data_IF_925458936984
#
_entry.id   IF_925458936984
#
_cell.length_a   1.000
_cell.length_b   1.000
_cell.length_c   1.000
_cell.angle_alpha   90.00
_cell.angle_beta   90.00
_cell.angle_gamma   90.00
#
_symmetry.space_group_name_H-M   'P 1'
#
loop_
_entity.id
_entity.type
_entity.pdbx_description
1 polymer ?
#
# COMPACT_ATOMS: atom_id res chain seq x y z
N UNK A 1 -3.14 -9.26 -9.45
CA UNK A 1 -4.17 -8.71 -8.92
C UNK A 1 -5.45 -8.42 -10.15
N UNK A 2 -6.66 -8.03 -9.84
CA UNK A 2 -7.87 -8.26 -10.30
C UNK A 2 -8.81 -6.47 -10.06
N UNK A 3 -8.86 -5.71 -10.91
CA UNK A 3 -10.01 -4.42 -10.95
C UNK A 3 -10.95 -4.99 -11.60
N UNK A 4 -12.15 -4.85 -10.21
CA UNK A 4 -13.94 -5.13 -11.07
C UNK A 4 -14.28 -3.97 -11.02
N UNK A 5 -15.36 -3.26 -11.59
CA UNK A 5 -16.13 -1.96 -11.59
C UNK A 5 -17.71 -3.17 -11.19
N UNK A 6 -18.46 -1.91 -10.48
CA UNK A 6 -19.27 -2.23 -9.82
C UNK A 6 -20.45 -2.61 -10.95
N UNK A 7 -20.73 -1.89 -11.93
CA UNK A 7 -21.64 -1.86 -13.20
C UNK A 7 -21.59 -3.00 -13.82
N UNK A 8 -20.22 -3.81 -13.86
CA UNK A 8 -20.26 -5.01 -14.58
C UNK A 8 -20.81 -6.39 -13.88
N UNK A 9 -20.58 -5.92 -12.53
CA UNK A 9 -21.22 -7.07 -11.48
C UNK A 9 -22.52 -6.74 -11.29
N UNK A 10 -23.54 -5.91 -11.51
CA UNK A 10 -24.76 -5.79 -11.56
C UNK A 10 -25.44 -6.74 -12.70
N UNK A 11 -24.61 -6.06 -13.79
CA UNK A 11 -25.16 -6.25 -15.17
C UNK A 11 -25.38 -7.82 -15.45
N UNK A 12 -24.60 -8.66 -14.50
CA UNK A 12 -24.76 -10.29 -14.64
C UNK A 12 -25.79 -10.72 -14.33
N UNK A 13 -25.73 -12.31 -14.38
CA UNK A 13 -26.93 -13.22 -14.31
C UNK A 13 -26.07 -14.07 -13.53
N UNK A 14 -26.78 -14.98 -12.84
CA UNK A 14 -26.12 -15.83 -12.11
C UNK A 14 -24.77 -16.71 -12.40
N UNK A 15 -25.02 -16.90 -13.69
CA UNK A 15 -24.04 -17.82 -14.77
C UNK A 15 -22.73 -16.90 -15.07
N UNK A 16 -23.13 -15.64 -15.39
CA UNK A 16 -22.01 -14.53 -15.34
C UNK A 16 -21.21 -14.30 -14.14
N UNK A 17 -21.96 -14.06 -13.16
CA UNK A 17 -21.29 -14.06 -11.73
C UNK A 17 -20.74 -15.27 -11.44
N UNK A 18 -21.01 -16.71 -11.56
CA UNK A 18 -20.28 -18.08 -11.32
C UNK A 18 -19.09 -17.67 -11.56
N UNK A 19 -19.36 -17.36 -12.91
CA UNK A 19 -18.15 -17.60 -13.79
C UNK A 19 -17.08 -16.75 -13.96
N UNK A 20 -17.01 -15.43 -13.44
CA UNK A 20 -16.26 -14.09 -12.85
C UNK A 20 -15.65 -14.67 -11.24
N UNK A 21 -16.50 -15.12 -10.35
CA UNK A 21 -15.66 -15.91 -9.55
C UNK A 21 -14.86 -17.20 -9.55
N UNK A 22 -15.09 -17.59 -10.28
CA UNK A 22 -14.33 -18.97 -10.64
C UNK A 22 -13.22 -18.21 -11.31
N UNK A 23 -13.23 -17.69 -12.49
CA UNK A 23 -11.92 -16.79 -12.71
C UNK A 23 -10.70 -16.10 -11.68
N UNK A 24 -11.34 -15.40 -11.08
CA UNK A 24 -10.70 -14.75 -10.08
C UNK A 24 -9.99 -15.51 -9.22
N UNK A 25 -10.51 -16.63 -8.41
CA UNK A 25 -10.03 -17.79 -7.67
C UNK A 25 -8.60 -18.73 -8.86
N UNK A 26 -9.12 -19.04 -9.88
CA UNK A 26 -8.49 -19.47 -11.00
C UNK A 26 -7.25 -18.96 -11.60
N UNK A 27 -6.99 -17.37 -11.36
CA UNK A 27 -5.98 -16.35 -11.54
C UNK A 27 -5.01 -16.37 -10.61
N UNK A 28 -5.74 -15.86 -9.09
CA UNK A 28 -5.22 -15.16 -7.88
C UNK A 28 -4.94 -16.56 -7.17
N UNK A 29 -5.88 -17.51 -7.04
CA UNK A 29 -5.46 -18.83 -6.24
C UNK A 29 -6.76 -19.02 -5.01
N UNK A 30 -6.86 -19.84 -4.07
CA UNK A 30 -7.52 -20.20 -3.38
C UNK A 30 -8.06 -19.54 -2.06
N UNK A 31 -6.95 -17.92 -2.27
CA UNK A 31 -7.43 -17.11 -0.97
C UNK A 31 -7.28 -16.03 -1.57
N UNK A 32 -8.15 -15.17 -1.84
CA UNK A 32 -8.01 -13.80 -2.16
C UNK A 32 -8.42 -12.56 -0.79
N UNK A 33 -8.33 -11.23 -1.45
CA UNK A 33 -8.31 -10.33 -0.70
C UNK A 33 -9.21 -9.16 -1.31
N UNK A 34 -10.31 -8.93 -1.04
CA UNK A 34 -11.21 -7.70 -2.35
C UNK A 34 -11.09 -6.59 -1.37
N UNK A 35 -10.66 -5.76 -2.05
CA UNK A 35 -10.80 -4.33 -1.29
C UNK A 35 -11.12 -3.11 -2.02
N UNK A 36 -11.87 -2.08 -1.45
CA UNK A 36 -11.93 -0.56 -2.62
C UNK A 36 -10.98 0.05 -2.94
N UNK A 37 -10.49 0.29 -3.88
CA UNK A 37 -9.65 0.90 -4.75
C UNK A 37 -8.91 2.02 -4.34
N UNK A 38 -9.64 2.89 -3.81
CA UNK A 38 -9.48 4.22 -3.33
C UNK A 38 -9.59 4.59 -2.27
N UNK A 39 -9.94 3.44 -1.31
CA UNK A 39 -9.57 3.99 0.36
C UNK A 39 -8.47 3.05 1.06
N UNK A 40 -8.17 3.70 2.08
CA UNK A 40 -7.15 3.35 3.38
C UNK A 40 -7.77 2.67 4.09
N UNK A 41 -6.44 2.62 5.52
CA UNK A 41 -6.96 1.84 6.64
C UNK A 41 -7.71 1.04 6.86
N UNK A 42 -7.48 -0.40 6.01
CA UNK A 42 -8.17 -1.65 5.80
C UNK A 42 -9.70 -1.27 5.50
N UNK A 43 -10.39 -0.16 5.18
CA UNK A 43 -11.69 0.01 5.20
C UNK A 43 -12.19 -0.70 4.19
N UNK A 44 -13.26 -1.72 4.18
CA UNK A 44 -13.82 -2.55 3.49
C UNK A 44 -13.55 -3.69 3.19
N UNK A 45 -12.05 -3.81 3.24
CA UNK A 45 -11.10 -5.21 3.26
C UNK A 45 -11.75 -6.24 3.47
N UNK A 46 -12.30 -7.78 2.96
CA UNK A 46 -12.20 -8.84 3.04
C UNK A 46 -11.43 -9.79 2.86
N UNK A 47 -11.22 -10.66 3.12
CA UNK A 47 -10.61 -12.45 2.85
C UNK A 47 -11.53 -12.76 2.38
N UNK A 48 -11.24 -13.80 0.92
CA UNK A 48 -12.35 -14.51 0.88
C UNK A 48 -11.54 -16.04 0.40
N UNK A 49 -12.26 -17.49 0.69
CA UNK A 49 -11.88 -18.76 0.46
C UNK A 49 -12.62 -18.94 -0.12
N UNK A 50 -13.77 -19.05 -0.85
CA UNK A 50 -15.12 -19.70 -1.32
C UNK A 50 -15.93 -18.54 -2.70
N UNK A 51 -17.05 -18.82 -3.27
CA UNK A 51 -17.39 -18.38 -4.37
C UNK A 51 -18.40 -17.09 -3.16
N UNK A 52 -18.99 -17.78 -2.38
CA UNK A 52 -19.74 -16.94 -1.19
C UNK A 52 -19.53 -16.05 -0.72
N UNK A 53 -17.82 -15.95 -0.21
CA UNK A 53 -17.44 -15.48 0.97
C UNK A 53 -16.81 -14.60 -0.09
N UNK A 54 -16.06 -14.83 -1.56
CA UNK A 54 -15.71 -13.82 -2.81
C UNK A 54 -17.27 -12.59 -3.30
N UNK A 55 -18.00 -13.10 -3.33
CA UNK A 55 -19.14 -12.62 -3.48
C UNK A 55 -19.53 -11.46 -2.35
N UNK A 56 -19.30 -12.05 -1.28
CA UNK A 56 -20.04 -10.84 -0.01
C UNK A 56 -18.86 -9.59 0.17
N UNK A 57 -18.00 -10.18 -0.27
CA UNK A 57 -16.53 -9.58 0.34
C UNK A 57 -16.54 -8.42 -0.93
N UNK A 58 -16.97 -8.69 -2.37
CA UNK A 58 -17.11 -7.47 -3.17
C UNK A 58 -18.18 -7.00 -3.21
N UNK A 59 -19.53 -7.21 -2.61
CA UNK A 59 -20.81 -6.65 -2.63
C UNK A 59 -20.53 -5.56 -1.55
N UNK A 60 -19.70 -5.74 -0.30
CA UNK A 60 -19.01 -5.05 0.84
C UNK A 60 -18.27 -3.71 0.36
N UNK A 61 -17.53 -4.36 -0.03
CA UNK A 61 -16.37 -3.45 -1.40
C UNK A 61 -17.16 -2.30 -2.16
N UNK A 62 -18.15 -2.58 -2.74
CA UNK A 62 -18.49 -1.87 -3.62
C UNK A 62 -19.82 -1.16 -2.82
N UNK A 63 -19.64 -1.06 -1.78
CA UNK A 63 -20.46 -0.13 -0.78
C UNK A 63 -19.79 1.39 -0.54
N UNK A 64 -18.59 1.05 -0.98
CA UNK A 64 -17.66 2.16 -0.65
C UNK A 64 -16.90 2.98 -1.64
N UNK A 65 -16.60 1.89 -2.59
CA UNK A 65 -16.33 2.31 -4.11
C UNK A 65 -16.53 1.85 -5.41
N UNK A 66 -16.95 2.62 -6.40
CA UNK A 66 -17.52 1.66 -7.79
C UNK A 66 -16.11 0.93 -8.42
N UNK A 67 -15.15 1.07 -8.18
CA UNK A 67 -13.58 -0.06 -8.35
C UNK A 67 -13.21 -0.34 -6.98
N UNK A 68 -13.23 -1.88 -7.20
CA UNK A 68 -12.69 -2.64 -6.38
C UNK A 68 -11.68 -3.64 -6.85
N UNK A 69 -10.45 -3.82 -6.04
CA UNK A 69 -9.62 -4.42 -6.01
C UNK A 69 -9.25 -5.99 -5.44
N UNK A 70 -9.34 -7.08 -6.05
CA UNK A 70 -9.29 -8.67 -5.83
C UNK A 70 -7.23 -9.00 -5.86
N UNK A 71 -7.16 -9.78 -5.22
CA UNK A 71 -5.63 -9.58 -5.03
C UNK A 71 -5.73 -11.27 -4.27
N UNK A 72 -4.34 -12.01 -4.76
CA UNK A 72 -3.95 -13.31 -4.26
C UNK A 72 -3.18 -12.39 -3.20
N UNK A 73 -4.08 -14.12 -1.69
CA UNK A 73 -3.09 -13.85 -0.86
C UNK A 73 -1.68 -13.62 -0.56
N UNK A 74 -1.12 -13.23 -0.19
CA UNK A 74 0.78 -13.14 -0.23
C UNK A 74 1.04 -13.32 1.08
N UNK A 75 1.59 -15.02 1.57
CA UNK A 75 2.32 -14.99 2.61
C UNK A 75 3.61 -14.32 2.61
N UNK A 76 3.81 -13.25 3.56
CA UNK A 76 5.17 -12.73 3.43
C UNK A 76 5.25 -11.94 4.85
N UNK A 77 6.82 -11.29 5.18
CA UNK A 77 6.66 -10.00 6.39
C UNK A 77 6.32 -8.77 5.33
N UNK A 78 5.61 -8.11 6.26
CA UNK A 78 5.03 -6.12 5.67
C UNK A 78 6.60 -5.67 5.96
N UNK A 79 6.86 -5.04 4.98
CA UNK A 79 8.19 -4.33 4.93
C UNK A 79 7.39 -2.53 4.36
N UNK A 80 7.71 -1.61 5.56
CA UNK A 80 7.60 -0.56 4.73
C UNK A 80 8.89 0.49 4.33
N UNK A 81 8.78 1.38 3.56
CA UNK A 81 9.56 2.01 3.92
C UNK A 81 9.31 3.23 2.95
N UNK A 82 9.85 4.77 3.79
CA UNK A 82 9.47 5.70 3.86
C UNK A 82 10.81 6.43 2.22
N UNK A 83 9.73 6.95 1.44
CA UNK A 83 9.96 8.12 0.06
C UNK A 83 10.00 9.01 0.67
N UNK A 84 11.26 10.07 0.33
CA UNK A 84 11.12 11.57 0.52
C UNK A 84 12.22 12.24 -1.34
N UNK A 85 11.15 13.41 -1.59
CA UNK A 85 11.18 13.80 -2.89
C UNK A 85 10.62 14.20 -3.72
N UNK A 86 11.41 14.31 -4.95
CA UNK A 86 10.26 14.61 -6.12
C UNK A 86 11.03 13.85 -7.01
N UNK A 87 12.07 14.49 -8.34
CA UNK A 87 12.49 14.17 -9.24
C UNK A 87 13.33 13.32 -8.98
N UNK A 88 14.02 13.17 -7.76
CA UNK A 88 14.95 12.11 -7.48
C UNK A 88 14.84 11.54 -5.91
N UNK A 89 14.24 10.83 -5.93
CA UNK A 89 13.53 10.75 -3.97
C UNK A 89 14.74 10.18 -3.54
N UNK A 90 14.67 10.28 -2.38
CA UNK A 90 15.22 9.06 -1.70
C UNK A 90 14.27 8.45 -0.77
N UNK A 91 15.36 7.54 -0.19
CA UNK A 91 14.42 6.09 0.47
C UNK A 91 15.06 5.76 1.85
N UNK A 92 14.63 6.00 2.63
CA UNK A 92 14.98 5.31 3.81
C UNK A 92 15.38 4.10 4.16
N UNK A 93 15.87 3.33 5.19
CA UNK A 93 16.08 2.38 5.82
C UNK A 93 14.89 0.94 5.50
N UNK A 94 14.25 0.10 5.67
CA UNK A 94 12.93 -0.32 5.83
C UNK A 94 12.57 -0.51 7.17
N UNK A 95 11.94 -0.82 7.58
CA UNK A 95 10.83 -1.08 8.61
C UNK A 95 9.80 -2.39 8.24
N UNK A 96 9.56 -3.06 9.45
CA UNK A 96 8.57 -4.26 9.49
C UNK A 96 7.69 -3.91 10.48
N UNK A 97 6.35 -4.34 10.14
CA UNK A 97 4.97 -4.66 10.88
C UNK A 97 5.29 -6.13 10.87
N UNK A 98 4.59 -6.45 12.37
CA UNK A 98 4.91 -7.52 12.73
C UNK A 98 3.28 -7.52 12.63
N UNK A 99 2.61 -8.28 12.47
CA UNK A 99 0.59 -8.24 13.09
C UNK A 99 0.73 -9.17 14.14
N UNK A 100 0.20 -8.92 15.53
CA UNK A 100 0.47 -10.25 16.53
C UNK A 100 -1.15 -11.05 16.28
N UNK A 101 -1.73 -10.97 15.36
CA UNK A 101 -2.76 -12.15 14.44
C UNK A 101 -2.64 -12.13 13.27
N UNK A 102 -3.43 -13.37 12.78
CA UNK A 102 -3.45 -14.26 11.35
C UNK A 102 -4.08 -12.76 9.99
N UNK A 103 -4.81 -11.58 10.52
CA UNK A 103 -5.11 -10.72 9.90
C UNK A 103 -5.11 -9.21 10.63
N UNK A 104 -4.32 -8.47 9.79
CA UNK A 104 -4.23 -7.24 10.93
C UNK A 104 -5.33 -6.07 10.10
N UNK A 105 -6.55 -5.94 10.70
CA UNK A 105 -7.87 -5.21 10.34
C UNK A 105 -7.69 -3.82 10.75
N UNK A 106 -8.65 -3.15 10.71
CA UNK A 106 -8.76 -1.37 11.17
C UNK A 106 -8.55 -1.74 12.81
N UNK A 107 -9.52 -2.47 13.32
CA UNK A 107 -9.32 -2.36 14.89
C UNK A 107 -8.05 -2.52 15.54
N UNK A 108 -7.21 -3.36 14.63
CA UNK A 108 -5.82 -3.49 15.55
C UNK A 108 -5.20 -2.86 15.23
N UNK A 109 -5.23 -2.18 13.55
CA UNK A 109 -4.09 -0.62 13.10
C UNK A 109 -5.08 0.39 14.32
N UNK A 110 -5.94 0.46 14.56
CA UNK A 110 -6.14 2.05 15.74
C UNK A 110 -6.58 1.80 17.19
N UNK A 111 -7.16 0.64 17.64
CA UNK A 111 -7.26 -0.05 19.20
C UNK A 111 -6.56 -0.43 19.64
N UNK A 112 -6.22 -1.19 19.00
CA UNK A 112 -5.01 -1.98 20.21
C UNK A 112 -3.47 -1.73 19.43
N UNK A 113 -2.37 -1.87 20.62
CA UNK A 113 -1.29 -1.35 20.22
C UNK A 113 -1.37 -3.12 19.67
N UNK A 114 -1.60 -3.72 18.85
CA UNK A 114 -1.44 -5.30 18.77
C UNK A 114 -0.04 -5.44 17.44
N UNK A 115 0.41 -4.49 16.76
CA UNK A 115 1.61 -4.58 15.84
C UNK A 115 2.89 -4.01 16.43
N UNK A 116 4.01 -4.99 16.68
CA UNK A 116 5.44 -4.41 16.91
C UNK A 116 5.57 -4.12 15.50
N UNK A 117 6.24 -2.69 15.73
CA UNK A 117 7.20 -2.00 14.81
C UNK A 117 8.18 -1.79 15.43
N UNK A 118 9.31 -2.58 13.83
CA UNK A 118 10.51 -2.73 14.14
C UNK A 118 11.35 -1.82 13.08
N UNK A 119 12.10 -0.86 13.43
CA UNK A 119 12.78 -0.43 12.66
C UNK A 119 13.80 -0.70 12.03
N UNK A 120 14.74 -1.76 12.54
CA UNK A 120 15.56 -2.09 12.03
C UNK A 120 15.70 -3.82 11.69
N UNK A 121 14.61 -4.40 10.95
CA UNK A 121 14.79 -5.89 10.54
C UNK A 121 15.68 -6.20 10.32
N UNK A 122 15.92 -7.62 10.47
CA UNK A 122 16.84 -8.72 9.78
C UNK A 122 16.78 -9.12 8.21
N UNK A 123 17.41 -7.93 7.61
CA UNK A 123 17.01 -8.17 6.17
C UNK A 123 18.65 -7.88 5.52
N UNK A 124 18.91 -9.01 4.75
CA UNK A 124 20.51 -9.30 3.34
C UNK A 124 20.11 -7.59 3.17
N UNK A 125 21.34 -7.42 3.11
CA UNK A 125 21.90 -5.92 2.07
C UNK A 125 21.82 -5.56 0.91
N UNK A 126 21.75 -6.90 0.32
CA UNK A 126 21.11 -6.81 -1.65
C UNK A 126 19.71 -6.59 -1.43
N UNK A 127 19.10 -6.97 -0.72
CA UNK A 127 17.56 -7.11 -0.50
C UNK A 127 17.37 -5.75 -0.01
N UNK A 128 17.44 -5.29 0.61
CA UNK A 128 17.65 -3.50 1.25
C UNK A 128 17.79 -2.95 0.17
N UNK A 129 18.97 -3.14 -0.84
CA UNK A 129 18.95 -2.10 -2.04
C UNK A 129 17.74 -2.34 -2.90
N UNK A 130 17.55 -3.64 -3.59
CA UNK A 130 16.47 -3.90 -4.08
C UNK A 130 14.76 -3.30 -3.50
N UNK A 131 14.79 -3.25 -2.31
CA UNK A 131 13.46 -3.00 -1.48
C UNK A 131 13.17 -0.95 -1.87
N UNK A 132 14.60 -0.59 -1.99
CA UNK A 132 14.87 1.03 -1.74
C UNK A 132 14.58 1.34 -3.47
N UNK A 133 15.59 0.46 -4.49
CA UNK A 133 15.28 0.91 -5.74
C UNK A 133 13.30 0.38 -6.30
N UNK A 134 12.82 -0.06 -5.91
CA UNK A 134 11.51 -0.40 -5.96
C UNK A 134 10.64 0.63 -5.61
N UNK A 135 10.73 1.12 -4.62
CA UNK A 135 10.52 2.27 -3.95
C UNK A 135 10.44 3.60 -4.61
N UNK A 136 11.78 3.81 -5.12
CA UNK A 136 11.85 4.61 -5.56
C UNK A 136 11.10 5.14 -6.70
N UNK A 137 10.79 3.82 -7.55
CA UNK A 137 10.58 3.08 -8.73
C UNK A 137 9.09 3.75 -8.82
N UNK A 138 8.65 2.31 -8.00
CA UNK A 138 6.85 2.85 -7.55
C UNK A 138 6.50 4.33 -7.42
N UNK A 139 7.17 5.01 -6.68
CA UNK A 139 7.37 6.37 -6.27
C UNK A 139 7.27 7.40 -7.68
N UNK A 140 8.26 7.10 -8.67
CA UNK A 140 8.44 7.75 -9.63
C UNK A 140 7.17 7.44 -10.76
N UNK A 141 6.81 5.98 -10.90
CA UNK A 141 6.22 6.09 -12.03
C UNK A 141 4.40 6.39 -11.53
N UNK A 142 4.15 6.87 -10.21
CA UNK A 142 3.28 7.24 -9.95
C UNK A 142 2.91 8.82 -9.99
N UNK A 143 4.29 9.26 -10.18
CA UNK A 143 4.29 10.84 -10.35
C UNK A 143 4.29 11.46 -8.64
N UNK A 144 4.24 10.62 -7.44
CA UNK A 144 4.59 11.25 -6.12
C UNK A 144 5.38 11.91 -6.25
N UNK A 145 5.14 13.29 -5.17
CA UNK A 145 5.98 13.83 -4.97
C UNK A 145 5.67 14.93 -3.45
N UNK A 146 7.09 14.64 -2.44
CA UNK A 146 7.29 15.42 -1.39
C UNK A 146 7.03 13.76 -0.23
N UNK A 147 6.24 12.96 -0.31
CA UNK A 147 5.97 12.13 0.41
C UNK A 147 5.43 10.89 -0.08
N UNK A 148 5.98 9.69 -0.06
CA UNK A 148 4.97 8.83 0.25
C UNK A 148 5.67 7.36 1.02
N UNK A 149 4.61 6.63 1.92
CA UNK A 149 5.11 5.17 2.39
C UNK A 149 4.84 4.40 1.25
N UNK A 150 5.99 3.24 0.97
CA UNK A 150 5.58 2.41 -0.11
C UNK A 150 5.80 1.11 0.96
N UNK A 151 5.37 0.36 0.64
CA UNK A 151 4.88 -0.84 1.80
C UNK A 151 4.79 -2.60 0.54
N UNK A 152 6.04 -3.07 1.08
CA UNK A 152 5.83 -4.62 0.24
C UNK A 152 5.43 -5.47 1.07
N UNK A 153 4.95 -6.72 0.67
CA UNK A 153 5.41 -8.05 1.21
C UNK A 153 6.65 -8.30 0.75
N UNK A 154 7.19 -9.31 1.90
CA UNK A 154 8.64 -10.30 1.58
C UNK A 154 8.47 -11.55 1.21
N UNK A 155 8.48 -11.68 0.63
CA UNK A 155 7.73 -13.43 -0.03
C UNK A 155 8.84 -14.19 0.08
N UNK A 156 9.21 -15.30 0.68
CA UNK A 156 10.41 -16.24 0.85
C UNK A 156 11.05 -16.94 -0.17
N UNK A 157 10.14 -16.94 -0.83
CA UNK A 157 10.46 -17.54 -1.95
C UNK A 157 10.17 -16.62 -3.41
N UNK A 158 9.84 -15.74 -3.59
CA UNK A 158 9.46 -14.51 -4.96
C UNK A 158 9.89 -13.57 -4.36
N UNK A 159 10.75 -13.45 -3.21
CA UNK A 159 11.24 -12.17 -2.97
C UNK A 159 10.46 -10.79 -2.23
N UNK A 160 10.78 -9.48 -2.77
CA UNK A 160 9.58 -8.47 -2.34
C UNK A 160 8.72 -8.35 -3.54
N UNK A 161 7.47 -7.81 -3.18
CA UNK A 161 6.35 -7.83 -3.73
C UNK A 161 5.70 -6.76 -3.40
N UNK A 162 5.52 -5.53 -4.17
CA UNK A 162 4.62 -4.35 -4.31
C UNK A 162 3.41 -4.77 -4.26
N UNK A 163 3.34 -3.78 -2.77
CA UNK A 163 1.82 -4.18 -2.02
C UNK A 163 1.30 -2.63 -2.08
N UNK A 164 0.90 -1.65 -1.58
CA UNK A 164 0.73 -0.12 -2.29
C UNK A 164 1.34 0.90 -1.78
N UNK A 165 1.46 2.09 -2.15
CA UNK A 165 2.07 3.42 -2.20
C UNK A 165 1.27 4.36 -1.17
N UNK A 166 1.35 4.79 -0.20
CA UNK A 166 0.38 5.69 0.69
C UNK A 166 1.34 7.00 0.11
N UNK A 167 0.20 8.14 -0.01
CA UNK A 167 0.45 9.08 -0.26
C UNK A 167 0.75 10.19 0.52
N UNK A 168 -0.32 9.99 1.34
CA UNK A 168 -0.42 10.75 2.79
C UNK A 168 -0.39 9.75 4.07
N UNK A 169 1.10 9.65 4.28
CA UNK A 169 0.95 8.10 5.17
C UNK A 169 0.59 9.22 6.52
N UNK A 170 0.82 8.05 7.74
CA UNK A 170 0.68 8.92 9.13
C UNK A 170 1.76 9.60 9.41
N UNK A 171 1.44 10.55 9.94
CA UNK A 171 2.60 11.56 10.44
C UNK A 171 2.66 11.94 11.96
N UNK A 172 2.20 10.91 12.33
CA UNK A 172 2.52 11.05 14.24
C UNK A 172 3.84 10.55 14.12
N UNK A 173 4.42 11.27 15.68
CA UNK A 173 5.74 10.75 16.45
C UNK A 173 6.01 9.04 16.53
N UNK A 174 4.81 8.02 16.55
CA UNK A 174 4.92 6.66 16.84
C UNK A 174 4.63 5.71 15.02
N UNK A 175 4.61 7.12 13.82
CA UNK A 175 4.01 6.34 12.79
C UNK A 175 5.18 5.78 11.83
N UNK A 176 5.76 4.90 11.15
CA UNK A 176 6.43 4.19 10.61
C UNK A 176 7.48 5.01 9.88
N UNK A 177 6.02 5.93 9.20
CA UNK A 177 7.46 6.89 8.02
C UNK A 177 8.03 8.11 8.33
N UNK A 178 7.68 8.71 9.65
CA UNK A 178 8.48 9.80 10.21
C UNK A 178 9.52 8.45 10.86
N UNK A 179 9.39 7.54 11.92
CA UNK A 179 10.57 6.73 12.27
C UNK A 179 11.33 6.26 11.99
N UNK A 180 11.19 5.56 10.26
CA UNK A 180 11.95 5.44 9.07
C UNK A 180 12.93 6.28 9.23
N UNK A 181 12.46 7.73 8.52
CA UNK A 181 13.89 9.00 8.40
C UNK A 181 14.45 9.46 9.66
N UNK A 182 14.16 8.75 11.20
CA UNK A 182 14.77 9.43 12.30
C UNK A 182 16.06 8.24 12.48
N UNK A 183 15.72 7.36 12.08
CA UNK A 183 16.76 6.09 12.05
C UNK A 183 17.88 6.27 10.60
N UNK A 184 17.53 6.91 9.84
CA UNK A 184 18.10 7.70 8.55
C UNK A 184 19.17 9.03 9.31
N UNK A 185 18.82 9.51 10.58
CA UNK A 185 19.29 10.51 10.82
C UNK A 185 18.53 12.11 10.80
N UNK A 186 17.64 11.87 10.50
CA UNK A 186 16.67 13.15 9.54
C UNK A 186 15.73 13.40 11.10
N UNK A 187 15.91 14.40 11.52
CA UNK A 187 15.28 14.82 12.92
C UNK A 187 13.44 14.93 12.34
N UNK A 188 12.88 14.96 12.98
CA UNK A 188 11.33 15.24 12.65
C UNK A 188 10.94 16.51 12.46
N UNK A 189 11.72 17.78 12.98
CA UNK A 189 11.42 18.88 12.57
C UNK A 189 12.10 19.24 10.93
N UNK A 190 13.51 18.15 10.76
CA UNK A 190 14.24 18.47 9.42
C UNK A 190 13.60 18.06 8.36
N UNK A 191 12.58 16.77 8.93
CA UNK A 191 11.52 16.14 7.81
C UNK A 191 10.68 17.25 7.30
N UNK A 192 9.73 18.03 8.33
CA UNK A 192 9.23 18.59 7.95
C UNK A 192 9.66 19.82 7.12
N UNK A 193 10.65 20.20 7.24
CA UNK A 193 11.30 21.48 6.93
C UNK A 193 11.71 21.35 5.36
N UNK A 194 12.12 19.89 5.33
CA UNK A 194 12.52 19.22 3.94
C UNK A 194 11.16 19.01 3.01
N UNK A 195 10.50 18.63 3.78
CA UNK A 195 8.58 18.85 2.82
C UNK A 195 8.24 19.77 2.35
N UNK A 196 8.67 21.07 3.02
CA UNK A 196 8.40 22.20 2.74
C UNK A 196 9.38 23.17 1.27
N UNK A 197 10.90 22.26 2.03
CA UNK A 197 11.39 23.10 0.71
C UNK A 197 11.14 22.49 -0.76
N UNK A 198 10.74 21.11 -0.60
CA UNK A 198 10.24 20.06 -2.08
C UNK A 198 9.24 21.00 -2.45
N UNK A 199 8.19 21.00 -1.53
CA UNK A 199 7.12 22.33 -2.03
C UNK A 199 7.50 23.35 -2.92
N UNK A 200 8.27 24.23 -2.11
CA UNK A 200 8.84 25.86 -2.89
C UNK A 200 9.73 25.31 -4.17
N UNK A 201 10.48 24.23 -3.87
CA UNK A 201 10.94 23.66 -5.35
C UNK A 201 10.34 23.57 -6.70
N UNK A 202 9.10 22.56 -5.96
CA UNK A 202 8.28 22.15 -7.20
C UNK A 202 7.10 22.80 -7.65
N UNK A 203 7.03 24.23 -6.99
CA UNK A 203 6.36 25.30 -6.85
C UNK A 203 7.03 26.15 -7.98
N UNK A 204 8.38 26.39 -7.64
CA UNK A 204 9.05 27.51 -8.71
C UNK A 204 9.28 26.57 -9.55
N UNK A 205 9.33 25.37 -10.40
CA UNK A 205 9.73 24.55 -11.42
C UNK A 205 8.52 24.68 -12.17
N UNK A 206 6.87 24.83 -11.51
CA UNK A 206 5.84 24.58 -12.28
C UNK A 206 5.95 25.94 -13.30
N UNK A 207 6.12 26.38 -14.34
CA UNK A 207 5.65 26.86 -15.77
C UNK A 207 4.39 26.54 -15.79
N UNK A 208 3.14 27.33 -15.73
CA UNK A 208 2.12 27.31 -16.41
C UNK A 208 1.37 28.81 -17.20
N UNK A 209 1.67 28.09 -18.59
CA UNK A 209 0.80 29.10 -19.46
C UNK A 209 -0.13 29.75 -19.28
N UNK A 210 -0.74 30.51 -18.47
CA UNK A 210 -1.55 30.62 -18.00
C UNK A 210 -2.57 31.56 -18.86
N UNK A 211 -1.86 32.42 -19.83
CA UNK A 211 -2.09 33.12 -20.95
C UNK A 211 -2.96 32.54 -22.40
N UNK A 212 -4.29 32.98 -22.18
CA UNK A 212 -4.99 32.06 -23.62
C UNK A 212 -5.38 32.73 -24.60
#
# INVERSE_FOLDING_TARGET
YRSVHSKLFEDLDSEGMDSILYELFNELGQIVFVKPANLGSSIGVSRANDHHSLKEALEKAFAYDEWVIVEEAIEGREIELSVLGDLVPQVSPPGEIKPMGDFYDYAEKYQNDSAELIDEPDIEANLVVDLQQMAARAFLALRCSGMARVDFFLHPDRGPILNEVNTIPGFTPISMYPRLWQKAGLSYSGLVDRLADIAVEKFSRKRRNTVI
#
